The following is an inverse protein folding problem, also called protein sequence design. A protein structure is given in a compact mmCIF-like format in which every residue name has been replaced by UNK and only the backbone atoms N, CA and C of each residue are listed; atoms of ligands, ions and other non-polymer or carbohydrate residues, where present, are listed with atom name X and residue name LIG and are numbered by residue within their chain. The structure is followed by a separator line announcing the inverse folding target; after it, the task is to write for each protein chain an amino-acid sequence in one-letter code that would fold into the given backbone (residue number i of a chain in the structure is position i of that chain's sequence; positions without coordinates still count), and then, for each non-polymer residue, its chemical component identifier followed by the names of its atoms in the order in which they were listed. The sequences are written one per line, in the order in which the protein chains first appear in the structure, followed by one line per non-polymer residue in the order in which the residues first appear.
data_IF_842393873499
#
_entry.id   IF_842393873499
#
_cell.length_a   1.000
_cell.length_b   1.000
_cell.length_c   1.000
_cell.angle_alpha   90.00
_cell.angle_beta   90.00
_cell.angle_gamma   90.00
#
_symmetry.space_group_name_H-M   'P 1'
#
loop_
_entity.id
_entity.type
_entity.pdbx_description
1 polymer ?
#
# COMPACT_ATOMS: atom_id res chain seq x y z
N UNK A 1 -18.22 -28.54 -11.17
CA UNK A 1 -17.30 -28.53 -10.21
C UNK A 1 -17.79 -27.50 -8.92
N UNK A 2 -16.64 -27.09 -8.31
CA UNK A 2 -17.62 -25.98 -7.68
C UNK A 2 -17.34 -24.91 -7.33
N UNK A 3 -16.18 -24.57 -8.61
CA UNK A 3 -16.09 -23.15 -9.15
C UNK A 3 -16.69 -23.24 -10.10
N UNK A 4 -17.24 -24.10 -11.12
CA UNK A 4 -18.51 -23.84 -12.20
C UNK A 4 -19.61 -23.47 -11.53
N UNK A 5 -20.24 -24.14 -10.57
CA UNK A 5 -21.13 -23.63 -9.92
C UNK A 5 -21.23 -22.03 -9.43
N UNK A 6 -20.26 -21.80 -8.22
CA UNK A 6 -19.83 -20.76 -7.79
C UNK A 6 -20.02 -19.60 -9.09
N UNK A 7 -19.10 -19.89 -10.46
CA UNK A 7 -19.28 -18.92 -11.64
C UNK A 7 -20.58 -18.79 -12.13
N UNK A 8 -21.41 -19.52 -11.76
CA UNK A 8 -23.15 -19.39 -12.22
C UNK A 8 -23.49 -18.30 -11.70
N UNK A 9 -23.61 -18.51 -10.13
CA UNK A 9 -24.44 -17.74 -8.97
C UNK A 9 -23.63 -16.45 -8.90
N UNK A 10 -22.54 -16.44 -8.96
CA UNK A 10 -21.82 -15.11 -8.71
C UNK A 10 -22.36 -13.89 -9.99
N UNK A 11 -23.40 -13.32 -10.01
CA UNK A 11 -23.63 -12.38 -11.05
C UNK A 11 -23.21 -10.75 -10.37
N UNK A 12 -22.00 -10.04 -10.24
CA UNK A 12 -22.35 -8.68 -9.65
C UNK A 12 -22.95 -8.04 -10.73
N UNK A 13 -23.44 -6.87 -10.26
CA UNK A 13 -23.89 -5.56 -10.81
C UNK A 13 -22.78 -4.80 -11.30
N UNK A 14 -23.33 -3.72 -12.37
CA UNK A 14 -21.93 -2.46 -12.31
C UNK A 14 -22.42 -1.40 -12.29
N UNK A 15 -22.59 -0.62 -11.01
CA UNK A 15 -22.80 0.33 -10.48
C UNK A 15 -21.39 0.91 -10.19
N UNK A 16 -20.97 2.37 -10.76
CA UNK A 16 -19.91 3.17 -10.57
C UNK A 16 -20.05 3.38 -8.85
N UNK A 17 -18.85 3.35 -7.91
CA UNK A 17 -17.44 3.61 -8.51
C UNK A 17 -17.40 2.06 -8.54
N UNK A 18 -18.03 0.74 -8.63
CA UNK A 18 -17.37 -0.01 -8.38
C UNK A 18 -16.80 -0.77 -9.61
N UNK A 19 -15.48 -1.95 -9.04
CA UNK A 19 -14.80 -2.12 -9.93
C UNK A 19 -15.95 -3.20 -10.99
N UNK A 20 -15.49 -3.55 -12.12
CA UNK A 20 -15.91 -4.37 -13.41
C UNK A 20 -16.29 -5.50 -13.08
N UNK A 21 -17.59 -6.38 -13.47
CA UNK A 21 -18.34 -7.42 -12.94
C UNK A 21 -17.08 -8.52 -13.19
N UNK A 22 -16.52 -8.74 -14.64
CA UNK A 22 -15.57 -9.39 -14.80
C UNK A 22 -14.56 -9.65 -13.57
N UNK A 23 -13.81 -8.56 -12.96
CA UNK A 23 -13.33 -8.34 -12.30
C UNK A 23 -13.77 -9.44 -10.65
N UNK A 24 -14.64 -8.63 -10.08
CA UNK A 24 -15.19 -9.11 -9.02
C UNK A 24 -15.69 -10.94 -9.03
N UNK A 25 -16.04 -10.98 -10.17
CA UNK A 25 -16.60 -12.80 -10.03
C UNK A 25 -15.12 -13.26 -10.63
N UNK A 26 -14.09 -12.72 -11.10
CA UNK A 26 -12.88 -13.65 -11.23
C UNK A 26 -12.22 -13.73 -9.95
N UNK A 27 -12.44 -12.41 -8.93
CA UNK A 27 -11.64 -12.23 -7.65
C UNK A 27 -12.78 -13.22 -7.08
N UNK A 28 -13.77 -13.79 -6.58
CA UNK A 28 -14.41 -14.71 -6.27
C UNK A 28 -14.13 -16.24 -6.33
N UNK A 29 -13.55 -16.11 -7.58
CA UNK A 29 -13.27 -17.77 -8.07
C UNK A 29 -12.09 -18.14 -7.68
N UNK A 30 -10.83 -16.69 -7.59
CA UNK A 30 -9.43 -16.93 -7.28
C UNK A 30 -9.68 -16.89 -5.70
N UNK A 31 -10.33 -16.63 -4.86
CA UNK A 31 -10.43 -16.33 -3.48
C UNK A 31 -10.83 -17.89 -3.06
N UNK A 32 -12.17 -18.65 -3.44
CA UNK A 32 -12.39 -19.83 -3.62
C UNK A 32 -11.32 -20.72 -3.39
N UNK A 33 -10.53 -20.68 -4.97
CA UNK A 33 -9.28 -21.67 -4.78
C UNK A 33 -7.94 -21.58 -4.22
N UNK A 34 -7.43 -20.39 -3.76
CA UNK A 34 -6.73 -20.05 -2.33
C UNK A 34 -7.34 -20.59 -1.26
N UNK A 35 -8.35 -20.75 -0.75
CA UNK A 35 -8.81 -21.65 0.33
C UNK A 35 -8.47 -23.23 0.02
N UNK A 36 -9.36 -23.30 -1.18
CA UNK A 36 -8.55 -25.08 -1.32
C UNK A 36 -7.56 -25.33 -1.27
N UNK A 37 -6.53 -24.44 -1.42
CA UNK A 37 -4.73 -24.62 -1.86
C UNK A 37 -4.73 -24.96 -0.19
N UNK A 38 -4.91 -23.77 0.60
CA UNK A 38 -4.56 -23.39 2.27
C UNK A 38 -5.28 -24.38 2.82
N UNK A 39 -6.11 -25.20 2.98
CA UNK A 39 -6.69 -26.59 3.69
C UNK A 39 -5.68 -27.69 3.48
N UNK A 40 -5.27 -28.13 2.92
CA UNK A 40 -4.38 -29.01 3.34
C UNK A 40 -2.79 -29.08 1.82
N UNK A 41 -2.01 -28.29 2.37
CA UNK A 41 -0.59 -27.66 1.59
C UNK A 41 -0.09 -29.20 0.79
N UNK A 42 0.37 -29.82 1.88
CA UNK A 42 1.16 -31.42 1.64
C UNK A 42 0.78 -31.68 0.67
N UNK A 43 -0.79 -32.01 0.53
CA UNK A 43 -1.49 -32.68 -0.80
C UNK A 43 -1.34 -32.39 -2.20
N UNK A 44 -1.09 -30.55 -1.96
CA UNK A 44 -1.09 -30.10 -3.53
C UNK A 44 0.51 -29.84 -4.02
N UNK A 45 0.29 -30.09 -5.19
CA UNK A 45 1.11 -29.86 -6.16
C UNK A 45 2.09 -29.17 -5.81
N UNK A 46 3.43 -28.77 -5.68
CA UNK A 46 4.55 -27.71 -5.02
C UNK A 46 4.13 -26.40 -5.84
N UNK A 47 4.01 -26.34 -7.27
CA UNK A 47 3.60 -25.54 -8.43
C UNK A 47 2.39 -24.41 -7.97
N UNK A 48 1.79 -25.03 -7.27
CA UNK A 48 0.54 -24.37 -6.37
C UNK A 48 0.10 -23.90 -5.18
N UNK A 49 1.34 -24.52 -4.40
CA UNK A 49 1.18 -24.03 -3.06
C UNK A 49 1.12 -22.75 -2.78
N UNK A 50 2.07 -21.72 -3.17
CA UNK A 50 2.33 -20.36 -2.73
C UNK A 50 0.67 -19.88 -3.14
N UNK A 51 0.00 -20.19 -4.00
CA UNK A 51 -1.31 -19.58 -4.12
C UNK A 51 -2.26 -19.55 -2.64
N UNK A 52 -1.81 -20.36 -1.55
CA UNK A 52 -3.05 -21.12 -0.63
C UNK A 52 -2.15 -20.10 0.26
N UNK A 53 -0.90 -19.52 0.18
CA UNK A 53 -0.28 -18.71 1.47
C UNK A 53 -0.43 -16.96 1.48
N UNK A 54 -0.29 -16.44 2.68
CA UNK A 54 -0.13 -15.37 2.95
C UNK A 54 0.86 -14.38 2.23
N UNK A 55 0.07 -12.97 1.56
CA UNK A 55 1.14 -12.18 1.08
C UNK A 55 1.24 -11.25 1.76
N UNK A 56 3.09 -11.85 2.25
CA UNK A 56 4.04 -11.33 3.57
C UNK A 56 4.93 -10.40 2.65
N UNK A 57 4.18 -8.76 3.25
CA UNK A 57 5.57 -7.78 2.85
C UNK A 57 6.89 -7.71 3.65
N UNK A 58 7.68 -8.40 3.40
CA UNK A 58 9.17 -8.35 3.80
C UNK A 58 9.82 -6.95 4.27
N UNK A 59 10.36 -7.01 5.41
CA UNK A 59 11.03 -5.81 5.55
C UNK A 59 11.70 -4.99 4.80
N UNK A 60 11.56 -3.52 4.45
CA UNK A 60 12.23 -2.98 4.13
C UNK A 60 14.01 -2.40 3.70
N UNK A 61 14.64 -2.74 2.85
CA UNK A 61 16.11 -2.43 3.04
C UNK A 61 16.51 -1.38 1.48
N UNK A 62 17.27 -0.80 1.71
CA UNK A 62 18.10 0.17 1.01
C UNK A 62 19.63 0.40 0.92
N UNK A 63 20.09 0.55 -0.17
CA UNK A 63 21.53 1.12 0.05
C UNK A 63 21.89 2.26 -1.08
N UNK A 64 22.01 3.33 -0.36
CA UNK A 64 22.99 3.96 -0.76
C UNK A 64 24.38 4.72 -0.95
N UNK A 65 24.81 5.37 -2.31
CA UNK A 65 26.25 5.30 -2.87
C UNK A 65 26.40 7.00 -3.61
N UNK A 66 26.80 7.43 -2.72
CA UNK A 66 27.31 9.00 -3.07
C UNK A 66 29.14 9.11 -3.38
N UNK A 67 29.43 10.24 -4.19
CA UNK A 67 30.72 10.66 -3.91
C UNK A 67 30.36 11.80 -3.12
N UNK A 68 31.80 12.40 -1.85
CA UNK A 68 32.18 12.89 -0.91
C UNK A 68 33.85 13.25 -0.57
N UNK A 69 33.56 15.16 -1.18
CA UNK A 69 34.67 15.92 -1.15
C UNK A 69 35.32 16.68 0.40
N UNK A 70 35.92 16.23 1.31
CA UNK A 70 36.35 16.90 2.21
C UNK A 70 36.98 18.36 1.96
N UNK A 71 37.30 18.26 1.34
CA UNK A 71 38.12 20.03 0.54
C UNK A 71 36.77 20.95 0.64
N UNK A 72 35.48 20.68 0.22
CA UNK A 72 34.50 22.07 0.19
C UNK A 72 33.14 21.76 1.24
N UNK A 73 33.76 21.50 2.31
CA UNK A 73 32.43 21.69 3.04
C UNK A 73 31.54 22.84 3.21
N UNK A 74 30.32 22.76 3.47
CA UNK A 74 29.51 21.84 3.41
C UNK A 74 28.28 21.21 1.65
N UNK A 75 29.36 21.67 1.00
CA UNK A 75 28.82 20.94 0.07
C UNK A 75 28.62 20.07 -0.70
N UNK A 76 29.44 18.44 -0.23
CA UNK A 76 29.35 17.69 -0.51
C UNK A 76 29.56 16.86 0.87
N UNK A 77 28.76 17.03 2.05
CA UNK A 77 28.83 16.47 2.87
C UNK A 77 27.14 16.14 4.00
N UNK A 78 26.81 14.84 3.47
CA UNK A 78 25.44 14.58 3.98
C UNK A 78 25.13 15.08 5.69
N UNK A 79 24.68 15.90 5.08
CA UNK A 79 24.09 16.38 6.73
C UNK A 79 22.55 16.35 6.42
N UNK A 80 21.51 16.04 8.17
CA UNK A 80 19.97 16.10 8.07
C UNK A 80 19.78 17.05 7.52
N UNK A 81 18.54 17.50 6.94
CA UNK A 81 17.57 18.87 6.42
C UNK A 81 17.49 19.61 7.78
N UNK A 82 17.65 20.80 7.82
CA UNK A 82 17.34 21.62 8.84
C UNK A 82 16.58 21.80 9.88
N UNK A 83 15.34 21.75 9.00
CA UNK A 83 14.08 21.44 9.52
C UNK A 83 13.39 19.80 10.17
N UNK A 84 14.15 19.19 9.72
CA UNK A 84 14.27 17.90 9.99
C UNK A 84 13.62 17.65 11.41
N UNK A 85 14.23 17.67 12.44
CA UNK A 85 14.21 18.22 13.95
C UNK A 85 12.90 18.69 13.81
N UNK A 86 12.21 19.69 13.67
CA UNK A 86 10.80 20.48 14.07
C UNK A 86 9.72 19.66 13.47
N UNK A 87 10.10 19.31 12.34
CA UNK A 87 9.40 18.69 11.01
C UNK A 87 8.87 16.78 12.02
N UNK A 88 10.01 16.22 12.73
CA UNK A 88 9.68 14.80 13.27
C UNK A 88 9.29 15.50 14.92
N UNK A 89 8.99 16.51 15.43
CA UNK A 89 8.72 17.39 17.02
C UNK A 89 7.51 17.47 16.90
N UNK A 90 7.06 17.94 15.26
CA UNK A 90 5.53 18.67 15.26
C UNK A 90 5.39 19.95 15.55
N UNK A 91 6.99 20.75 15.86
CA UNK A 91 7.04 22.20 15.64
C UNK A 91 6.69 22.82 14.31
N UNK A 92 7.38 22.21 13.47
CA UNK A 92 7.55 23.20 12.45
C UNK A 92 5.84 23.70 11.80
N UNK A 93 5.77 24.51 11.76
CA UNK A 93 4.65 25.72 11.23
C UNK A 93 3.55 25.37 9.68
N UNK A 94 2.70 24.63 9.92
CA UNK A 94 2.33 24.63 8.28
C UNK A 94 1.40 25.65 8.28
N UNK A 95 0.45 26.09 7.17
CA UNK A 95 -0.17 26.84 6.52
C UNK A 95 -1.34 26.56 7.78
N UNK A 96 -2.06 25.21 8.06
CA UNK A 96 -3.17 24.76 8.89
C UNK A 96 -2.74 25.06 9.84
N UNK A 97 -1.58 25.23 10.57
CA UNK A 97 -0.94 25.27 12.15
C UNK A 97 -1.42 26.79 12.66
N UNK A 98 -0.81 27.62 11.91
CA UNK A 98 -1.12 29.09 11.51
C UNK A 98 -2.57 29.23 12.27
N UNK A 99 -2.29 30.19 14.28
CA UNK A 99 -3.35 29.99 14.80
C UNK A 99 -4.88 31.18 13.62
N UNK A 100 -6.03 30.81 14.18
CA UNK A 100 -6.81 31.62 13.65
C UNK A 100 -7.26 32.67 14.03
N UNK A 101 -7.28 34.12 13.25
CA UNK A 101 -7.78 35.52 14.31
C UNK A 101 -8.89 35.56 14.61
N UNK A 102 -9.68 36.02 15.59
CA UNK A 102 -11.22 36.46 15.50
C UNK A 102 -11.89 36.62 14.56
N UNK A 103 -11.65 36.84 13.88
CA UNK A 103 -12.85 36.99 12.38
C UNK A 103 -12.70 36.11 10.82
N UNK A 104 -11.55 35.22 11.01
CA UNK A 104 -11.10 33.95 9.84
C UNK A 104 -12.58 33.17 10.17
N UNK A 105 -12.54 33.47 8.83
CA UNK A 105 -13.76 32.21 7.91
C UNK A 105 -13.23 31.17 6.85
N UNK A 106 -13.80 29.87 6.74
CA UNK A 106 -13.68 29.02 6.21
C UNK A 106 -14.02 29.48 5.38
N UNK A 107 -13.84 28.70 3.70
CA UNK A 107 -14.17 28.64 2.33
C UNK A 107 -14.72 26.80 2.17
N UNK A 108 -16.09 26.71 1.67
CA UNK A 108 -16.64 25.53 0.95
C UNK A 108 -16.79 25.68 -0.24
N UNK A 109 -16.60 23.87 -1.49
CA UNK A 109 -16.73 24.19 -2.67
C UNK A 109 -17.79 22.61 -2.71
#
# INVERSE_FOLDING_TARGET
TALGILSKEVQPDYRLPDSKPQFRRGLTMALLYRVVLSLSPNNVKSQFRSGGEDITRPLSSGKQEFDTDTSRPPLYQPFPKLESLIQCSGEAEYVYDIPTLGNDLYAAF
#
